data_IF_329935025262
#
_entry.id   IF_329935025262
#
_cell.length_a   1.000
_cell.length_b   1.000
_cell.length_c   1.000
_cell.angle_alpha   90.00
_cell.angle_beta   90.00
_cell.angle_gamma   90.00
#
_symmetry.space_group_name_H-M   'P 1'
#
loop_
_entity.id
_entity.type
_entity.pdbx_description
1 polymer ?
#
# COMPACT_ATOMS: atom_id res chain seq x y z
N UNK A 1 19.20 -34.67 -67.63
CA UNK A 1 18.02 -34.10 -68.05
C UNK A 1 18.10 -33.31 -67.04
N UNK A 2 17.75 -31.91 -67.21
CA UNK A 2 16.82 -30.74 -66.67
C UNK A 2 17.01 -30.54 -64.90
N UNK A 3 17.29 -29.16 -64.73
CA UNK A 3 17.05 -27.80 -64.32
C UNK A 3 16.06 -27.07 -64.39
N UNK A 4 16.25 -26.36 -63.39
CA UNK A 4 15.36 -24.90 -62.81
C UNK A 4 13.87 -25.04 -62.46
N UNK A 5 13.57 -23.87 -61.72
CA UNK A 5 12.37 -23.17 -61.16
C UNK A 5 12.57 -23.65 -59.50
N UNK A 6 12.48 -22.82 -58.49
CA UNK A 6 12.87 -21.00 -57.84
C UNK A 6 10.75 -20.88 -58.12
N UNK A 7 10.27 -19.58 -57.19
CA UNK A 7 9.77 -18.79 -57.38
C UNK A 7 8.43 -18.98 -56.79
N UNK A 8 8.01 -18.34 -56.02
CA UNK A 8 6.72 -17.36 -54.63
C UNK A 8 5.86 -18.51 -54.59
N UNK A 9 4.75 -18.04 -53.29
CA UNK A 9 4.92 -17.15 -52.92
C UNK A 9 3.55 -16.67 -52.05
N UNK A 10 3.04 -16.37 -50.29
CA UNK A 10 2.64 -16.60 -49.75
C UNK A 10 2.61 -15.92 -48.46
N UNK A 11 1.85 -14.83 -47.84
CA UNK A 11 1.47 -14.02 -46.99
C UNK A 11 -0.02 -14.30 -46.28
N UNK A 12 0.26 -13.75 -44.61
CA UNK A 12 -0.87 -13.94 -44.04
C UNK A 12 -0.82 -15.10 -42.75
N UNK A 13 -0.83 -14.90 -41.93
CA UNK A 13 -1.57 -14.46 -40.34
C UNK A 13 -2.11 -14.87 -39.80
N UNK A 14 -1.96 -14.27 -38.59
CA UNK A 14 -2.55 -14.12 -37.44
C UNK A 14 -3.03 -15.23 -36.47
N UNK A 15 -2.33 -15.41 -34.74
CA UNK A 15 -2.58 -13.79 -33.72
C UNK A 15 -1.92 -14.25 -32.79
N UNK A 16 -0.91 -13.37 -32.48
CA UNK A 16 -0.26 -13.69 -31.05
C UNK A 16 -1.70 -12.94 -30.13
N UNK A 17 -2.43 -13.57 -29.47
CA UNK A 17 -3.18 -12.91 -28.04
C UNK A 17 -2.15 -12.13 -27.57
N UNK A 18 -1.79 -10.84 -27.48
CA UNK A 18 -1.30 -9.92 -26.31
C UNK A 18 -2.97 -9.23 -25.54
N UNK A 19 -2.85 -10.26 -24.52
CA UNK A 19 -3.82 -9.48 -23.73
C UNK A 19 -3.28 -8.05 -22.68
N UNK A 20 -4.63 -7.30 -23.71
CA UNK A 20 -4.52 -5.70 -24.05
C UNK A 20 -4.95 -5.75 -22.19
N UNK A 21 -3.76 -5.10 -21.77
CA UNK A 21 -4.50 -4.34 -20.60
C UNK A 21 -5.11 -3.28 -20.78
N UNK A 22 -6.21 -3.03 -19.89
CA UNK A 22 -6.71 -2.20 -19.89
C UNK A 22 -6.15 -0.49 -20.08
N UNK A 23 -6.22 -0.15 -21.00
CA UNK A 23 -5.64 1.49 -20.99
C UNK A 23 -6.18 2.29 -19.98
N UNK A 24 -5.29 2.67 -18.89
CA UNK A 24 -5.16 3.63 -17.91
C UNK A 24 -4.38 2.70 -16.51
N UNK A 25 -4.25 1.47 -16.62
CA UNK A 25 -3.16 0.64 -15.57
C UNK A 25 -1.69 0.56 -15.53
N UNK A 26 -1.44 0.79 -16.71
CA UNK A 26 0.25 1.06 -16.60
C UNK A 26 1.52 1.63 -17.52
N UNK A 27 0.67 3.42 -17.12
CA UNK A 27 1.65 4.10 -17.39
C UNK A 27 3.11 4.37 -16.25
N UNK A 28 2.42 4.35 -15.05
CA UNK A 28 3.38 4.41 -14.02
C UNK A 28 3.71 3.29 -13.56
N UNK A 29 3.03 1.57 -13.17
CA UNK A 29 3.71 1.13 -12.95
C UNK A 29 4.72 0.54 -14.16
N UNK A 30 5.39 1.22 -15.20
CA UNK A 30 6.51 0.54 -15.78
C UNK A 30 7.52 1.42 -16.17
N UNK A 31 7.53 2.47 -15.26
CA UNK A 31 8.99 2.87 -15.30
C UNK A 31 10.16 2.27 -14.79
N UNK A 32 11.01 1.12 -15.08
CA UNK A 32 11.67 0.63 -14.41
C UNK A 32 12.63 1.83 -13.64
N UNK A 33 12.79 2.01 -12.35
CA UNK A 33 13.10 2.85 -11.24
C UNK A 33 13.79 1.36 -10.52
N UNK A 34 14.85 1.07 -10.78
CA UNK A 34 15.43 0.27 -9.85
C UNK A 34 16.06 0.74 -8.32
N UNK A 35 16.37 -0.13 -7.55
CA UNK A 35 17.02 0.82 -6.44
C UNK A 35 17.29 2.05 -6.40
N UNK A 36 16.77 2.98 -5.33
CA UNK A 36 17.30 4.22 -5.05
C UNK A 36 18.37 4.39 -4.75
N UNK A 37 19.35 5.82 -5.24
CA UNK A 37 20.37 5.89 -4.45
C UNK A 37 20.78 5.87 -3.21
N UNK A 38 21.98 5.70 -2.54
CA UNK A 38 22.04 5.75 -1.66
C UNK A 38 21.48 6.99 -0.56
N UNK A 39 22.06 7.97 -0.90
CA UNK A 39 21.90 8.89 -0.45
C UNK A 39 20.30 9.17 -0.36
N UNK A 40 19.12 8.93 -1.23
CA UNK A 40 17.98 9.10 -1.19
C UNK A 40 17.31 8.36 -0.33
N UNK A 41 17.70 6.71 -0.05
CA UNK A 41 17.39 6.20 1.02
C UNK A 41 17.87 5.97 2.70
N UNK A 42 19.36 6.72 2.52
CA UNK A 42 19.25 7.42 3.92
C UNK A 42 18.48 8.63 4.29
N UNK A 43 17.99 9.27 3.34
CA UNK A 43 17.11 10.56 3.55
C UNK A 43 15.91 9.76 3.94
N UNK A 44 14.84 9.17 3.25
CA UNK A 44 14.13 8.47 3.69
C UNK A 44 14.17 7.54 5.23
N UNK A 45 15.38 6.84 5.43
CA UNK A 45 15.34 6.46 6.79
C UNK A 45 15.39 7.02 7.45
N UNK A 46 16.28 8.48 7.43
CA UNK A 46 15.87 9.69 8.54
C UNK A 46 14.55 10.08 8.51
N UNK A 47 13.66 9.92 7.83
CA UNK A 47 12.09 10.28 7.58
C UNK A 47 11.29 9.44 8.64
N UNK A 48 11.76 7.91 8.21
CA UNK A 48 10.83 7.20 9.10
C UNK A 48 11.35 7.13 10.57
N UNK A 49 12.15 7.71 10.47
CA UNK A 49 12.96 7.41 12.51
C UNK A 49 11.73 8.91 13.12
N UNK A 50 12.16 9.47 11.76
CA UNK A 50 11.77 11.10 12.29
C UNK A 50 10.14 10.72 12.80
N UNK A 51 8.93 10.38 11.91
CA UNK A 51 7.90 10.05 11.81
C UNK A 51 7.57 9.12 13.03
N UNK A 52 8.37 8.00 13.52
CA UNK A 52 8.05 7.37 14.50
C UNK A 52 8.54 8.06 15.67
N UNK A 53 9.50 8.51 15.71
CA UNK A 53 9.53 9.29 17.29
C UNK A 53 8.77 10.63 17.57
N UNK A 54 8.28 11.17 16.32
CA UNK A 54 7.12 12.20 17.06
C UNK A 54 5.89 11.66 17.22
N UNK A 55 5.56 10.75 16.56
CA UNK A 55 4.62 9.69 16.46
C UNK A 55 4.49 8.97 17.75
N UNK A 56 5.80 9.18 18.70
CA UNK A 56 5.84 8.49 19.66
C UNK A 56 5.72 9.38 21.29
N UNK A 57 5.97 10.96 21.09
CA UNK A 57 5.13 11.80 21.29
C UNK A 57 3.94 11.48 22.18
N UNK A 58 2.47 11.21 21.43
CA UNK A 58 1.52 11.04 21.55
C UNK A 58 0.93 10.08 22.46
N UNK A 59 -0.13 10.24 23.14
CA UNK A 59 -0.24 9.20 24.22
C UNK A 59 -1.54 8.09 23.94
N UNK A 60 -2.45 9.24 22.83
CA UNK A 60 -3.63 8.18 22.63
C UNK A 60 -3.51 7.39 21.55
N UNK A 61 -3.96 6.32 21.29
CA UNK A 61 -3.86 5.35 20.05
C UNK A 61 -4.08 6.32 19.12
N UNK A 62 -5.40 6.56 19.06
CA UNK A 62 -6.00 7.70 17.67
C UNK A 62 -4.78 8.78 16.96
N UNK A 63 -4.44 9.48 17.53
CA UNK A 63 -3.39 10.89 17.72
C UNK A 63 -2.22 10.11 16.87
N UNK A 64 -1.55 8.79 17.88
CA UNK A 64 -0.23 8.33 16.83
C UNK A 64 -0.91 7.43 15.98
N UNK A 65 -1.75 7.17 15.52
CA UNK A 65 -2.17 6.97 14.21
C UNK A 65 -2.37 7.91 12.44
N UNK A 66 -2.67 8.67 13.53
CA UNK A 66 -3.04 10.42 12.63
C UNK A 66 -1.56 10.87 12.63
N UNK A 67 -0.83 10.97 13.51
CA UNK A 67 0.62 11.07 13.81
C UNK A 67 1.26 10.59 12.38
N UNK A 68 1.38 9.12 12.59
CA UNK A 68 2.50 8.44 11.29
C UNK A 68 1.62 8.59 10.25
N UNK A 69 0.25 8.72 10.05
CA UNK A 69 -0.35 9.66 8.73
C UNK A 69 0.28 10.52 7.97
N UNK A 70 0.17 11.60 8.80
CA UNK A 70 0.42 13.40 8.69
C UNK A 70 2.49 13.01 8.64
N UNK A 71 2.80 12.36 9.62
CA UNK A 71 4.47 12.23 9.04
C UNK A 71 5.01 11.56 7.72
N UNK A 72 4.17 10.46 7.51
CA UNK A 72 4.04 9.66 5.95
C UNK A 72 4.07 11.00 4.95
N UNK A 73 2.89 11.43 4.79
CA UNK A 73 3.07 12.63 3.73
C UNK A 73 3.70 13.75 3.61
N UNK A 74 5.10 13.54 4.15
CA UNK A 74 5.89 14.43 4.13
C UNK A 74 7.53 14.05 4.17
N UNK A 75 7.24 12.87 4.35
CA UNK A 75 8.55 11.32 4.79
C UNK A 75 8.56 10.93 2.80
N UNK A 76 10.42 10.30 2.98
CA UNK A 76 10.56 9.72 2.25
C UNK A 76 9.80 9.86 -0.08
N UNK A 77 9.96 11.36 0.02
CA UNK A 77 9.09 12.07 -1.28
C UNK A 77 9.88 10.96 -2.39
N UNK A 78 11.12 10.61 -2.44
CA UNK A 78 11.65 10.49 -3.66
C UNK A 78 11.64 8.46 -3.82
N UNK A 79 11.10 8.09 -2.83
CA UNK A 79 10.84 6.94 -2.38
C UNK A 79 9.25 6.52 -2.71
N UNK A 80 8.39 7.28 -2.10
CA UNK A 80 6.94 7.04 -2.33
C UNK A 80 6.12 7.97 -3.37
N UNK A 81 5.84 7.36 -3.91
CA UNK A 81 4.56 8.07 -4.90
C UNK A 81 3.61 8.84 -4.49
N UNK A 82 3.66 10.36 -4.85
CA UNK A 82 2.81 11.80 -4.32
C UNK A 82 1.68 11.19 -4.46
N UNK A 83 0.97 10.13 -5.11
CA UNK A 83 -0.38 9.24 -4.40
C UNK A 83 -0.56 8.78 -2.76
N UNK A 84 0.26 8.26 -2.50
CA UNK A 84 0.27 7.36 -1.39
C UNK A 84 0.80 8.64 -0.36
N UNK A 85 1.66 9.65 -0.41
CA UNK A 85 1.88 10.56 0.62
C UNK A 85 1.22 11.57 0.93
N UNK A 86 0.39 12.13 -0.31
CA UNK A 86 -1.23 12.75 -0.59
C UNK A 86 -2.50 12.26 0.42
N UNK A 87 -2.42 11.09 0.12
CA UNK A 87 -3.68 9.97 0.64
C UNK A 87 -3.69 9.87 1.77
N UNK A 88 -1.99 9.74 2.50
CA UNK A 88 -2.04 9.93 4.16
C UNK A 88 -1.78 11.13 4.65
N UNK A 89 -1.46 12.25 3.86
CA UNK A 89 -2.13 13.46 4.32
C UNK A 89 -3.28 13.85 4.80
N UNK A 90 -4.30 13.80 3.27
CA UNK A 90 -5.78 13.31 3.74
C UNK A 90 -6.35 12.75 4.79
N UNK A 91 -5.94 12.02 4.91
CA UNK A 91 -6.58 10.56 6.01
C UNK A 91 -6.02 10.96 7.51
N UNK A 92 -5.16 11.59 7.36
CA UNK A 92 -4.50 12.10 8.89
C UNK A 92 -5.80 12.36 9.41
N UNK A 93 -6.12 13.93 9.35
CA UNK A 93 -7.52 14.52 9.84
C UNK A 93 -8.74 14.05 9.72
N UNK A 94 -8.39 12.71 9.05
CA UNK A 94 -9.76 12.01 8.66
C UNK A 94 -10.55 11.10 10.11
N UNK A 95 -11.87 11.14 9.64
CA UNK A 95 -13.05 9.94 10.92
C UNK A 95 -12.74 8.44 10.20
N UNK A 96 -12.98 8.01 11.45
CA UNK A 96 -11.95 5.95 10.52
C UNK A 96 -12.61 5.79 9.28
N UNK A 97 -14.40 5.82 9.27
CA UNK A 97 -14.75 5.54 7.84
C UNK A 97 -14.24 6.09 6.34
N UNK A 98 -14.02 7.44 6.73
CA UNK A 98 -13.86 8.20 5.80
C UNK A 98 -12.10 7.94 5.60
N UNK A 99 -11.14 7.69 6.47
CA UNK A 99 -10.00 7.65 6.44
C UNK A 99 -9.77 6.43 5.43
N UNK A 100 -10.08 4.60 6.14
CA UNK A 100 -10.32 3.90 5.53
C UNK A 100 -10.62 4.32 3.77
N UNK A 101 -11.48 4.80 3.86
CA UNK A 101 -12.04 5.27 2.03
C UNK A 101 -10.83 6.06 1.58
N UNK A 102 -9.97 6.88 1.91
CA UNK A 102 -9.28 7.56 1.52
C UNK A 102 -7.81 6.96 1.20
N UNK A 103 -7.80 6.26 2.50
CA UNK A 103 -5.80 5.41 2.72
C UNK A 103 -6.64 4.15 1.34
N UNK A 104 -7.70 3.37 0.79
CA UNK A 104 -7.89 2.53 -0.03
C UNK A 104 -8.11 3.30 -1.41
N UNK A 105 -8.33 4.44 -1.36
CA UNK A 105 -8.06 5.12 -3.14
C UNK A 105 -7.12 5.38 -3.24
N UNK A 106 -6.32 5.72 -2.44
CA UNK A 106 -4.42 6.39 -2.41
C UNK A 106 -3.89 4.92 -2.50
N UNK A 107 -4.14 3.54 -2.15
CA UNK A 107 -3.59 2.35 -2.32
C UNK A 107 -4.00 1.65 -3.81
N UNK A 108 -4.97 2.28 -4.50
CA UNK A 108 -5.67 1.38 -5.69
C UNK A 108 -4.31 2.07 -6.98
N UNK A 109 -4.33 0.82 -7.74
CA UNK A 109 -3.32 0.94 -8.74
C UNK A 109 -1.97 0.45 -8.08
N UNK A 110 -1.59 0.39 -6.83
CA UNK A 110 -0.38 -0.37 -5.89
C UNK A 110 -0.73 -1.21 -5.07
N UNK A 111 -1.53 -2.16 -5.14
CA UNK A 111 -1.78 -3.39 -4.54
C UNK A 111 -3.01 -3.95 -5.72
N UNK A 112 -2.87 -5.48 -5.67
CA UNK A 112 -3.97 -6.20 -6.24
C UNK A 112 -5.46 -6.15 -6.47
N UNK A 113 -6.23 -5.52 -7.13
CA UNK A 113 -7.95 -5.55 -6.97
C UNK A 113 -8.15 -6.69 -5.93
N UNK A 114 -7.96 -7.74 -5.52
CA UNK A 114 -8.16 -8.60 -4.86
C UNK A 114 -8.00 -8.27 -3.20
N UNK A 115 -6.98 -6.83 -3.18
CA UNK A 115 -7.05 -6.45 -2.34
C UNK A 115 -7.74 -5.35 -1.75
N UNK A 116 -8.30 -4.72 -2.86
CA UNK A 116 -9.69 -3.55 -2.85
C UNK A 116 -10.75 -4.44 -2.38
N UNK A 117 -11.71 -4.19 -1.15
CA UNK A 117 -12.59 -4.55 -0.92
C UNK A 117 -13.73 -3.30 -1.19
N UNK A 118 -14.90 -2.92 -1.64
CA UNK A 118 -15.74 -1.85 -1.72
C UNK A 118 -16.27 -1.98 0.08
N UNK A 119 -15.81 -0.88 0.54
CA UNK A 119 -16.21 -0.20 1.93
C UNK A 119 -17.86 -0.71 2.29
N UNK A 120 -17.73 -0.76 3.69
CA UNK A 120 -17.20 -0.76 4.42
C UNK A 120 -16.55 -2.50 4.81
N UNK A 121 -15.53 -3.35 4.68
CA UNK A 121 -15.03 -4.65 4.69
C UNK A 121 -14.41 -4.30 5.97
N UNK A 122 -14.17 -5.64 6.78
CA UNK A 122 -12.81 -5.36 7.52
C UNK A 122 -11.25 -6.52 7.01
N UNK A 123 -10.74 -6.17 7.36
CA UNK A 123 -9.32 -6.51 7.20
C UNK A 123 -8.92 -7.97 6.73
N UNK A 124 -9.79 -8.74 7.71
CA UNK A 124 -9.39 -9.82 7.60
C UNK A 124 -10.47 -10.68 6.72
N UNK A 125 -11.68 -10.07 6.24
CA UNK A 125 -12.40 -10.35 4.78
C UNK A 125 -11.73 -10.46 3.59
N UNK A 126 -10.73 -9.70 3.73
CA UNK A 126 -9.46 -9.75 2.30
C UNK A 126 -8.67 -10.45 2.59
N UNK A 127 -7.96 -10.96 3.70
CA UNK A 127 -6.72 -12.12 4.08
C UNK A 127 -6.63 -13.02 3.17
N UNK A 128 -7.95 -13.37 3.28
CA UNK A 128 -7.62 -14.92 2.29
C UNK A 128 -7.30 -14.81 0.92
N UNK A 129 -7.52 -13.48 0.33
CA UNK A 129 -7.46 -13.54 -1.01
C UNK A 129 -6.22 -12.41 -1.11
N UNK A 130 -6.10 -11.76 -0.39
CA UNK A 130 -4.82 -10.97 -0.35
C UNK A 130 -3.77 -11.07 0.77
N UNK A 131 -3.02 -12.16 1.32
CA UNK A 131 -2.65 -12.65 2.64
C UNK A 131 -1.27 -11.83 2.45
N UNK A 132 -1.09 -11.34 3.79
CA UNK A 132 -0.36 -10.40 4.20
C UNK A 132 1.07 -10.94 4.09
N UNK A 133 2.38 -10.51 3.01
CA UNK A 133 3.44 -11.54 2.90
C UNK A 133 4.11 -12.20 3.90
N UNK A 134 5.25 -12.93 4.03
CA UNK A 134 5.93 -13.62 4.65
C UNK A 134 6.78 -13.04 5.41
N UNK A 135 7.32 -11.67 5.10
CA UNK A 135 8.35 -11.22 5.86
C UNK A 135 7.88 -10.13 6.20
N UNK A 136 6.44 -9.74 6.77
CA UNK A 136 5.88 -9.12 6.98
C UNK A 136 5.62 -9.11 8.78
N UNK A 137 5.33 -8.38 9.51
CA UNK A 137 5.64 -8.28 11.12
C UNK A 137 4.06 -9.11 11.69
N UNK A 138 3.26 -9.03 10.76
CA UNK A 138 2.05 -8.92 11.21
C UNK A 138 1.42 -10.24 12.04
N UNK A 139 0.97 -10.44 13.00
CA UNK A 139 0.32 -11.42 13.74
C UNK A 139 -1.13 -11.68 12.61
N UNK A 140 -1.00 -12.83 12.36
CA UNK A 140 -2.00 -13.58 11.83
C UNK A 140 -3.26 -14.69 12.73
N UNK A 141 -4.43 -14.49 12.47
CA UNK A 141 -4.35 -14.13 11.65
C UNK A 141 -5.32 -12.41 11.90
N UNK A 142 -5.42 -11.48 10.92
CA UNK A 142 -5.33 -10.10 11.18
C UNK A 142 -6.88 -9.61 12.02
N UNK A 143 -6.38 -8.38 12.94
CA UNK A 143 -7.09 -8.45 13.99
C UNK A 143 -8.78 -7.78 13.08
N UNK A 144 -9.84 -8.35 13.88
CA UNK A 144 -11.07 -8.25 13.24
C UNK A 144 -11.12 -6.49 13.41
N UNK A 145 -10.55 -5.81 14.05
CA UNK A 145 -10.36 -4.62 14.43
C UNK A 145 -10.08 -3.69 13.64
N UNK A 146 -9.00 -4.24 12.34
CA UNK A 146 -8.48 -3.51 11.50
C UNK A 146 -9.42 -3.51 10.41
N UNK A 147 -9.37 -2.03 10.02
CA UNK A 147 -9.99 -1.95 8.48
C UNK A 147 -9.67 -1.98 7.25
N UNK A 148 -9.91 -2.29 6.30
CA UNK A 148 -9.33 -2.64 4.79
C UNK A 148 -8.47 -1.59 4.54
N UNK A 149 -9.10 -0.50 4.43
CA UNK A 149 -8.45 0.69 3.99
C UNK A 149 -6.60 0.75 4.82
N UNK A 150 -6.92 0.81 5.93
CA UNK A 150 -5.25 0.94 6.71
C UNK A 150 -4.76 -0.30 6.09
N UNK A 151 -4.90 -1.73 6.49
CA UNK A 151 -4.48 -2.49 5.88
C UNK A 151 -3.78 -2.71 3.99
N UNK A 152 -4.68 -2.14 2.93
CA UNK A 152 -4.56 -1.91 1.54
C UNK A 152 -3.25 -0.73 1.57
N UNK A 153 -3.56 0.26 2.43
CA UNK A 153 -2.74 1.04 2.57
C UNK A 153 -1.06 0.57 2.49
N UNK A 154 -0.90 -0.07 4.05
CA UNK A 154 0.06 -0.68 4.47
C UNK A 154 0.97 -1.45 3.47
N UNK A 155 0.12 -2.15 2.32
CA UNK A 155 0.94 -3.07 1.71
C UNK A 155 1.02 -2.31 0.41
N UNK A 156 0.32 -0.92 0.03
CA UNK A 156 0.79 -0.38 -0.90
C UNK A 156 2.08 0.50 -0.73
N UNK A 157 2.26 1.27 0.56
CA UNK A 157 3.52 1.93 0.81
C UNK A 157 4.32 0.58 1.19
N UNK A 158 4.64 -0.16 1.66
CA UNK A 158 5.66 -1.56 1.46
C UNK A 158 6.64 -2.15 0.61
N UNK A 159 4.83 -2.55 -1.00
CA UNK A 159 5.29 -2.51 -2.09
C UNK A 159 6.44 -2.05 -2.80
N UNK A 160 5.79 -0.28 -2.69
CA UNK A 160 7.10 0.86 -2.93
C UNK A 160 8.20 0.67 -2.55
N UNK A 161 8.05 0.69 -1.07
CA UNK A 161 9.50 0.71 -0.20
C UNK A 161 10.69 -0.43 -0.86
N UNK A 162 9.85 -1.47 -0.82
CA UNK A 162 10.50 -2.85 -1.32
C UNK A 162 10.86 -3.32 -2.65
N UNK A 163 10.15 -1.96 -3.35
CA UNK A 163 10.99 -1.95 -5.67
C UNK A 163 12.57 -0.85 -4.85
N UNK A 164 11.62 0.31 -4.18
CA UNK A 164 13.12 1.25 -4.39
C UNK A 164 13.81 0.87 -3.25
N UNK A 165 14.32 -0.43 -2.64
CA UNK A 165 15.28 -1.02 -1.85
C UNK A 165 15.46 -0.14 -0.45
N UNK A 166 14.44 0.50 -0.03
CA UNK A 166 13.95 1.40 1.47
C UNK A 166 13.65 0.15 2.48
N UNK A 167 12.56 -0.68 2.21
CA UNK A 167 12.11 -1.55 3.09
C UNK A 167 13.19 -2.78 4.27
N UNK A 168 13.70 -1.64 5.17
CA UNK A 168 14.59 -2.34 5.50
C UNK A 168 13.92 -2.38 7.50
N UNK A 169 14.29 -2.85 8.52
CA UNK A 169 14.26 -3.21 10.25
C UNK A 169 13.00 -1.93 10.16
N UNK A 170 13.35 -0.58 9.74
CA UNK A 170 12.84 0.64 10.50
C UNK A 170 11.52 0.88 9.46
N UNK A 171 11.43 0.31 8.05
CA UNK A 171 10.23 0.51 7.19
C UNK A 171 9.15 -0.68 7.99
N UNK A 172 9.83 -2.10 8.31
CA UNK A 172 8.53 -2.95 8.79
C UNK A 172 8.12 -2.40 9.86
N UNK A 173 8.93 -1.64 11.16
CA UNK A 173 8.49 -1.35 12.03
C UNK A 173 7.08 -0.57 12.03
N UNK A 174 7.79 0.73 11.23
CA UNK A 174 6.82 1.39 10.78
C UNK A 174 5.37 1.47 10.21
N UNK A 175 5.33 0.16 9.16
CA UNK A 175 4.32 -0.15 9.05
C UNK A 175 3.13 -1.02 9.88
N UNK A 176 4.52 -2.04 10.85
CA UNK A 176 3.58 -2.34 12.02
C UNK A 176 3.18 -1.77 12.86
N UNK A 177 3.84 -0.75 13.36
CA UNK A 177 3.09 0.58 14.49
C UNK A 177 1.69 1.24 13.88
N UNK A 178 1.76 2.06 12.69
CA UNK A 178 0.35 1.87 12.02
C UNK A 178 -0.56 1.00 11.83
N UNK A 179 -0.17 -0.32 11.26
CA UNK A 179 -1.47 -1.25 10.98
C UNK A 179 -2.02 -1.82 13.11
N UNK A 180 -1.18 -1.64 13.93
CA UNK A 180 -1.70 -2.13 15.27
C UNK A 180 -2.64 -0.35 15.57
N UNK A 181 -1.89 0.55 15.65
CA UNK A 181 -3.20 1.97 15.82
C UNK A 181 -4.13 1.74 15.41
N UNK A 182 -3.96 1.67 13.89
CA UNK A 182 -5.39 1.51 13.29
C UNK A 182 -6.11 0.19 13.98
N UNK A 183 -5.36 -0.83 14.08
CA UNK A 183 -6.52 -1.93 14.55
C UNK A 183 -6.75 -1.60 16.24
N UNK A 184 -6.03 -1.08 17.16
CA UNK A 184 -6.45 -0.44 18.41
C UNK A 184 -7.45 0.76 18.13
N UNK A 185 -7.30 1.64 17.50
CA UNK A 185 -8.28 2.90 17.21
C UNK A 185 -9.53 1.61 16.87
N UNK A 186 -9.80 1.28 16.28
CA UNK A 186 -11.21 0.31 15.77
C UNK A 186 -11.51 -0.46 17.05
N UNK A 187 -10.73 -0.91 17.93
CA UNK A 187 -10.90 -1.50 19.27
C UNK A 187 -11.77 -0.45 19.89
N UNK A 188 -11.19 0.85 20.07
CA UNK A 188 -11.80 1.90 20.97
C UNK A 188 -13.17 2.39 20.27
N UNK A 189 -13.06 2.19 19.03
CA UNK A 189 -14.09 2.53 18.37
C UNK A 189 -15.68 1.88 18.78
N UNK A 190 -15.14 0.28 18.72
CA UNK A 190 -16.15 -0.32 19.01
C UNK A 190 -16.69 -0.73 20.61
N UNK A 191 -15.74 -0.60 21.63
CA UNK A 191 -16.51 -0.36 22.75
C UNK A 191 -16.93 0.73 23.23
N UNK A 192 -16.32 1.75 22.27
CA UNK A 192 -17.30 3.16 22.63
C UNK A 192 -19.05 2.86 22.42
N UNK A 193 -19.20 2.46 21.06
CA UNK A 193 -20.51 1.81 20.57
C UNK A 193 -21.08 1.22 21.55
N UNK A 194 -20.75 -0.13 21.97
CA UNK A 194 -21.28 -0.68 23.23
C UNK A 194 -21.85 -0.30 24.13
N UNK A 195 -21.26 0.77 25.21
CA UNK A 195 -21.73 1.38 26.27
C UNK A 195 -22.52 2.72 25.77
N UNK A 196 -22.84 2.63 24.47
CA UNK A 196 -24.08 3.91 24.18
C UNK A 196 -25.34 2.86 23.81
N UNK A 197 -25.67 1.72 23.80
CA UNK A 197 -26.21 0.70 24.46
C UNK A 197 -27.12 0.18 25.44
N UNK A 198 -26.32 0.49 26.43
CA UNK A 198 -26.63 -0.32 27.94
C UNK A 198 -26.92 0.90 28.79
#
# INVERSE_FOLDING_TARGET
MSLYALVLGGWMGLGWWVGALPPGASAEAARGEGPAAPEVLARCHSDMERVLGDAARFGSVQRRAQALLAGLSTACEEVLPARLREGAGEAASARRAERSRRLLEAARGFVPEACLSSEPARAREVEARCPPPEDTLFVRPLPDSLDTGSYAFALAVRARLRERGAYDARAQRWVAEFLLRSALDGEAEAHRGTRRFD
#
